data_IF_371050238629
#
_entry.id   IF_371050238629
#
_cell.length_a   1.000
_cell.length_b   1.000
_cell.length_c   1.000
_cell.angle_alpha   90.00
_cell.angle_beta   90.00
_cell.angle_gamma   90.00
#
_symmetry.space_group_name_H-M   'P 1'
#
loop_
_entity.id
_entity.type
_entity.pdbx_description
1 polymer ?
#
# COMPACT_ATOMS: atom_id res chain seq x y z
N UNK A 1 -6.89 -26.97 -19.08
CA UNK A 1 -5.99 -26.11 -19.58
C UNK A 1 -4.92 -26.45 -18.33
N UNK A 2 -3.67 -26.75 -18.59
CA UNK A 2 -2.73 -27.21 -17.28
C UNK A 2 -2.31 -25.58 -17.43
N UNK A 3 -2.23 -25.25 -15.85
CA UNK A 3 -1.22 -24.09 -15.13
C UNK A 3 0.05 -24.24 -15.94
N UNK A 4 0.43 -22.57 -16.39
CA UNK A 4 1.57 -22.00 -17.20
C UNK A 4 2.68 -22.82 -15.94
N UNK A 5 3.81 -23.13 -16.71
CA UNK A 5 5.09 -23.45 -15.75
C UNK A 5 5.37 -21.95 -15.05
N UNK A 6 5.84 -22.57 -13.85
CA UNK A 6 6.12 -21.22 -12.37
C UNK A 6 6.98 -19.93 -13.28
N UNK A 7 7.86 -20.94 -14.19
CA UNK A 7 8.34 -19.86 -14.80
C UNK A 7 7.45 -18.97 -15.75
N UNK A 8 7.04 -19.19 -16.48
CA UNK A 8 6.48 -18.75 -17.66
C UNK A 8 4.90 -17.27 -16.72
N UNK A 9 4.70 -17.92 -15.52
CA UNK A 9 3.77 -16.97 -14.44
C UNK A 9 4.72 -16.04 -13.97
N UNK A 10 5.93 -16.13 -13.82
CA UNK A 10 6.63 -14.61 -13.13
C UNK A 10 6.80 -13.94 -14.41
N UNK A 11 7.13 -14.69 -15.49
CA UNK A 11 7.61 -13.91 -16.49
C UNK A 11 6.34 -12.53 -16.57
N UNK A 12 5.24 -13.75 -17.07
CA UNK A 12 3.88 -12.83 -17.46
C UNK A 12 3.67 -11.69 -16.08
N UNK A 13 4.10 -12.34 -14.72
CA UNK A 13 3.69 -11.34 -13.94
C UNK A 13 4.72 -10.03 -14.21
N UNK A 14 6.16 -10.12 -14.24
CA UNK A 14 7.42 -9.35 -14.19
C UNK A 14 7.03 -8.25 -15.38
N UNK A 15 6.65 -8.53 -16.38
CA UNK A 15 5.81 -7.83 -17.29
C UNK A 15 4.88 -6.75 -17.71
N UNK A 16 3.91 -7.33 -16.40
CA UNK A 16 3.01 -6.92 -16.06
C UNK A 16 3.29 -5.53 -15.04
N UNK A 17 4.34 -5.85 -13.98
CA UNK A 17 4.82 -4.56 -13.19
C UNK A 17 5.44 -3.73 -13.92
N UNK A 18 5.70 -4.23 -15.38
CA UNK A 18 6.50 -3.14 -15.77
C UNK A 18 5.82 -2.32 -16.35
N UNK A 19 4.94 -2.89 -17.25
CA UNK A 19 3.91 -1.82 -17.36
C UNK A 19 2.85 -1.20 -16.97
N UNK A 20 2.38 -1.67 -16.12
CA UNK A 20 1.98 -0.75 -14.74
C UNK A 20 2.42 0.10 -13.92
N UNK A 21 3.74 -0.14 -13.95
CA UNK A 21 4.39 1.04 -13.32
C UNK A 21 4.86 1.70 -14.20
N UNK A 22 4.76 2.04 -15.40
CA UNK A 22 5.28 3.10 -16.44
C UNK A 22 3.33 4.00 -16.16
N UNK A 23 2.30 3.63 -15.74
CA UNK A 23 1.76 4.44 -15.24
C UNK A 23 1.41 4.85 -13.75
N UNK A 24 2.28 5.25 -12.93
CA UNK A 24 2.16 5.11 -11.73
C UNK A 24 2.71 6.80 -11.95
N UNK A 25 2.16 7.67 -11.36
CA UNK A 25 2.24 9.22 -10.83
C UNK A 25 2.87 9.37 -9.43
N UNK A 26 3.83 9.73 -9.22
CA UNK A 26 4.60 9.84 -7.82
C UNK A 26 4.34 11.69 -7.46
N UNK A 27 3.57 12.37 -8.05
CA UNK A 27 3.29 13.75 -8.16
C UNK A 27 1.88 13.84 -7.23
N UNK A 28 1.70 15.07 -6.68
CA UNK A 28 0.64 15.59 -6.22
C UNK A 28 -0.55 15.78 -7.36
N UNK A 29 -1.83 15.25 -7.44
CA UNK A 29 -2.46 15.77 -8.51
C UNK A 29 -3.85 16.34 -8.26
N UNK A 30 -3.86 16.54 -6.96
CA UNK A 30 -5.23 16.61 -6.00
C UNK A 30 -5.18 17.96 -5.69
N UNK A 31 -5.69 19.18 -6.03
CA UNK A 31 -5.70 20.55 -4.77
C UNK A 31 -5.43 20.31 -3.72
N UNK A 32 -6.08 19.37 -2.67
CA UNK A 32 -6.29 18.93 -1.23
C UNK A 32 -4.85 18.80 -0.81
N UNK A 33 -3.74 17.88 -2.19
CA UNK A 33 -2.85 17.78 -1.77
C UNK A 33 -1.53 18.41 -1.20
N UNK A 34 -1.72 19.78 -2.04
CA UNK A 34 -1.05 21.28 -1.68
C UNK A 34 -1.36 22.01 -0.90
N UNK A 35 -2.66 22.27 -0.07
CA UNK A 35 -2.78 22.92 1.33
C UNK A 35 -2.09 21.94 1.96
N UNK A 36 -1.59 23.12 2.69
CA UNK A 36 -0.67 22.80 3.74
C UNK A 36 -1.16 22.18 5.08
N UNK A 37 -2.59 22.09 4.78
CA UNK A 37 -3.52 21.61 5.99
C UNK A 37 -4.76 20.87 5.38
N UNK A 38 -3.77 20.21 4.44
CA UNK A 38 -4.83 19.69 3.43
C UNK A 38 -6.26 19.80 3.27
N UNK A 39 -6.94 21.29 3.35
CA UNK A 39 -8.37 21.83 3.09
C UNK A 39 -8.87 21.04 2.09
N UNK A 40 -10.44 20.71 1.72
CA UNK A 40 -10.94 20.28 0.80
C UNK A 40 -10.61 18.16 1.14
N UNK A 41 -9.56 17.92 2.18
CA UNK A 41 -9.65 16.57 2.25
C UNK A 41 -11.29 16.09 3.29
N UNK A 42 -11.63 14.88 2.76
CA UNK A 42 -12.84 15.41 3.70
C UNK A 42 -13.30 13.70 4.22
N UNK A 43 -12.33 12.48 3.26
CA UNK A 43 -12.83 11.26 3.34
C UNK A 43 -10.95 10.47 3.01
N UNK A 44 -10.69 9.29 3.62
CA UNK A 44 -9.53 8.89 3.62
C UNK A 44 -10.11 7.00 3.78
N UNK A 45 -9.89 6.71 2.85
CA UNK A 45 -9.75 4.76 2.57
C UNK A 45 -8.93 3.76 3.47
N UNK A 46 -8.81 3.03 3.93
CA UNK A 46 -7.69 2.23 4.52
C UNK A 46 -8.00 0.72 4.23
N UNK A 47 -7.31 0.02 3.57
CA UNK A 47 -7.23 -1.02 3.36
C UNK A 47 -6.72 -2.48 3.92
N UNK A 48 -6.81 -3.45 4.11
CA UNK A 48 -6.03 -4.71 4.80
C UNK A 48 -6.58 -6.02 4.25
N UNK A 49 -5.32 -6.61 3.73
CA UNK A 49 -5.92 -8.29 3.52
C UNK A 49 -5.20 -9.19 4.79
N UNK A 50 -5.91 -9.61 5.00
CA UNK A 50 -5.54 -10.52 6.78
C UNK A 50 -5.98 -12.01 6.17
N UNK A 51 -4.41 -12.83 6.30
CA UNK A 51 -4.54 -14.23 6.21
C UNK A 51 -5.58 -14.84 7.55
N UNK A 52 -6.00 -15.87 6.88
CA UNK A 52 -6.74 -16.51 8.40
C UNK A 52 -5.49 -17.38 9.24
N UNK A 53 -5.21 -17.29 10.46
CA UNK A 53 -3.88 -18.19 10.47
C UNK A 53 -3.89 -19.58 10.80
N UNK A 54 -2.24 -20.10 10.29
CA UNK A 54 -2.05 -21.49 9.10
C UNK A 54 -2.90 -21.42 8.28
N UNK A 55 -3.61 -20.64 7.43
CA UNK A 55 -3.82 -20.94 6.12
C UNK A 55 -3.36 -19.39 4.86
N UNK A 56 -2.56 -20.01 3.57
CA UNK A 56 -2.07 -19.34 3.28
C UNK A 56 -3.38 -19.18 2.06
N UNK A 57 -4.70 -18.94 1.71
CA UNK A 57 -5.23 -18.94 0.38
C UNK A 57 -6.30 -18.17 1.15
N UNK A 58 -7.14 -18.57 2.44
CA UNK A 58 -8.21 -17.80 2.76
C UNK A 58 -7.92 -16.80 3.76
N UNK A 59 -8.51 -15.85 3.34
CA UNK A 59 -8.03 -14.15 4.01
C UNK A 59 -9.57 -13.43 3.81
N UNK A 60 -9.05 -12.45 4.91
CA UNK A 60 -10.45 -11.40 5.25
C UNK A 60 -9.68 -9.96 4.37
N UNK A 61 -10.67 -9.51 3.49
CA UNK A 61 -10.02 -8.41 2.63
C UNK A 61 -11.14 -7.58 3.22
N UNK A 62 -10.71 -6.50 4.17
CA UNK A 62 -11.28 -5.00 4.69
C UNK A 62 -10.89 -3.52 3.96
N UNK A 63 -11.93 -3.12 3.56
CA UNK A 63 -12.09 -1.80 3.23
C UNK A 63 -12.80 -0.64 4.32
N UNK A 64 -12.39 0.42 5.18
CA UNK A 64 -12.47 1.24 5.89
C UNK A 64 -12.66 2.99 4.90
N UNK A 65 -13.62 3.53 5.17
CA UNK A 65 -13.68 4.98 5.03
C UNK A 65 -14.02 5.63 6.40
N UNK A 66 -12.81 6.64 6.45
CA UNK A 66 -13.30 7.67 7.74
C UNK A 66 -13.73 8.86 7.00
N UNK A 67 -14.01 9.65 8.12
CA UNK A 67 -14.17 11.39 8.30
C UNK A 67 -12.57 11.59 7.89
N UNK A 68 -12.37 13.01 7.46
CA UNK A 68 -11.39 13.69 7.93
C UNK A 68 -11.54 15.18 8.23
N UNK A 69 -10.96 15.57 8.90
CA UNK A 69 -10.06 15.38 10.32
C UNK A 69 -10.07 14.33 10.99
N UNK A 70 -11.60 14.74 11.41
CA UNK A 70 -11.91 13.93 12.79
C UNK A 70 -11.88 12.07 12.75
N UNK A 71 -11.53 11.71 11.82
CA UNK A 71 -11.28 10.10 11.94
C UNK A 71 -12.16 9.29 12.04
N UNK A 72 -13.54 9.46 12.12
CA UNK A 72 -14.77 8.61 12.10
C UNK A 72 -15.27 7.86 11.20
N UNK A 73 -15.41 6.40 11.44
CA UNK A 73 -15.65 5.20 10.21
C UNK A 73 -17.43 6.08 10.00
N UNK A 74 -16.87 6.17 8.60
CA UNK A 74 -18.10 6.32 7.51
C UNK A 74 -18.75 5.43 7.15
N UNK A 75 -17.93 4.25 6.82
CA UNK A 75 -18.39 2.85 5.98
C UNK A 75 -16.81 1.77 6.62
N UNK A 76 -17.62 0.74 6.37
CA UNK A 76 -17.02 -0.57 6.50
C UNK A 76 -17.30 -1.77 5.66
N UNK A 77 -16.36 -2.53 4.85
CA UNK A 77 -16.54 -3.74 4.57
C UNK A 77 -15.54 -4.91 4.40
N UNK A 78 -15.83 -5.62 4.96
CA UNK A 78 -15.39 -7.25 5.01
C UNK A 78 -15.43 -8.06 4.39
N UNK A 79 -14.87 -8.76 3.80
CA UNK A 79 -15.22 -10.03 3.28
C UNK A 79 -13.96 -11.09 3.02
N UNK A 80 -14.69 -12.57 3.41
CA UNK A 80 -13.87 -13.55 3.46
C UNK A 80 -13.65 -14.07 1.93
N UNK A 81 -12.25 -13.69 1.45
CA UNK A 81 -12.10 -14.20 0.23
C UNK A 81 -10.79 -15.41 0.18
N UNK A 82 -11.30 -16.19 -1.67
CA UNK A 82 -9.57 -17.18 -1.64
C UNK A 82 -9.09 -16.82 -2.49
N UNK A 83 -7.91 -16.76 -2.29
CA UNK A 83 -6.37 -16.35 -2.99
C UNK A 83 -5.82 -17.39 -3.48
N UNK A 84 -6.74 -18.19 -4.86
CA UNK A 84 -6.58 -18.92 -6.20
C UNK A 84 -4.72 -18.22 -6.36
N UNK A 85 -3.54 -17.40 -6.50
CA UNK A 85 -2.82 -17.45 -6.63
C UNK A 85 -1.92 -17.59 -6.47
N UNK A 86 -0.60 -18.28 -6.75
CA UNK A 86 0.54 -18.63 -5.67
C UNK A 86 1.01 -17.92 -5.16
N UNK A 87 1.56 -17.92 -4.23
CA UNK A 87 2.64 -16.97 -3.21
C UNK A 87 4.10 -17.09 -3.81
N UNK A 88 4.51 -15.65 -4.43
CA UNK A 88 5.74 -16.13 -5.16
C UNK A 88 6.26 -14.45 -4.59
N UNK A 89 7.06 -14.43 -4.01
CA UNK A 89 7.88 -13.12 -3.58
C UNK A 89 8.61 -12.21 -4.21
N UNK A 90 7.58 -11.08 -3.82
CA UNK A 90 7.84 -9.60 -4.54
C UNK A 90 6.75 -9.74 -5.97
N UNK A 91 5.49 -10.04 -5.90
CA UNK A 91 4.06 -10.74 -6.34
C UNK A 91 3.11 -10.78 -5.50
N UNK A 92 2.65 -10.34 -4.29
CA UNK A 92 2.18 -10.21 -3.54
C UNK A 92 0.23 -9.87 -3.92
N UNK A 93 1.23 -8.40 -4.31
CA UNK A 93 -0.11 -7.58 -5.02
C UNK A 93 -0.80 -8.21 -5.92
N UNK A 94 -0.59 -9.20 -6.79
CA UNK A 94 -1.45 -10.16 -7.98
C UNK A 94 -1.99 -10.78 -7.21
N UNK A 95 -1.94 -11.25 -5.76
CA UNK A 95 -3.01 -11.79 -4.70
C UNK A 95 -4.04 -11.48 -4.21
N UNK A 96 -3.25 -9.73 -3.97
CA UNK A 96 -4.32 -8.96 -3.00
C UNK A 96 -5.52 -8.46 -3.87
N UNK A 97 -4.49 -7.22 -4.79
CA UNK A 97 -5.05 -6.27 -5.35
C UNK A 97 -6.89 -6.48 -5.76
N UNK A 98 -6.69 -7.62 -6.98
CA UNK A 98 -8.28 -8.55 -7.38
C UNK A 98 -9.85 -7.73 -6.28
N UNK A 99 -8.84 -8.80 -5.06
CA UNK A 99 -9.83 -8.33 -4.07
C UNK A 99 -10.73 -6.84 -3.40
N UNK A 100 -9.40 -6.06 -3.16
CA UNK A 100 -9.05 -4.65 -2.72
C UNK A 100 -9.87 -4.09 -3.49
N UNK A 101 -9.83 -4.16 -5.04
CA UNK A 101 -10.66 -3.56 -6.01
C UNK A 101 -11.42 -3.70 -6.19
N UNK A 102 -12.02 -5.12 -5.72
CA UNK A 102 -13.90 -5.36 -5.93
C UNK A 102 -14.36 -4.80 -4.86
N UNK A 103 -13.68 -4.56 -3.66
CA UNK A 103 -13.89 -3.69 -1.89
C UNK A 103 -14.43 -2.02 -2.84
N UNK A 104 -13.36 -1.56 -2.96
CA UNK A 104 -13.72 -0.35 -3.96
C UNK A 104 -14.80 0.16 -4.81
N UNK A 105 -15.03 -1.33 -6.00
CA UNK A 105 -16.61 -1.49 -6.44
C UNK A 105 -17.34 -1.21 -6.29
N UNK A 106 -17.56 -2.39 -5.33
CA UNK A 106 -18.80 -2.41 -4.38
C UNK A 106 -18.78 -0.91 -3.27
N UNK A 107 -17.61 -0.17 -2.96
CA UNK A 107 -18.05 1.02 -2.18
C UNK A 107 -18.73 1.73 -3.39
N UNK A 108 -18.34 2.12 -4.37
CA UNK A 108 -18.78 2.82 -5.32
C UNK A 108 -20.00 2.83 -5.88
N UNK A 109 -20.53 1.20 -6.15
CA UNK A 109 -21.63 1.25 -6.72
C UNK A 109 -22.77 1.33 -5.52
N UNK A 110 -22.81 0.76 -4.30
CA UNK A 110 -23.53 1.18 -3.10
C UNK A 110 -23.54 2.70 -2.56
N UNK A 111 -22.49 3.12 -2.37
CA UNK A 111 -22.52 4.41 -1.74
C UNK A 111 -21.25 5.32 -2.34
N UNK A 112 -21.56 5.79 -3.43
CA UNK A 112 -20.48 6.57 -3.89
C UNK A 112 -20.19 7.80 -3.20
N UNK A 113 -21.47 7.99 -2.84
CA UNK A 113 -20.72 9.67 -2.18
C UNK A 113 -19.59 9.26 -0.91
N UNK A 114 -19.37 8.31 -0.33
CA UNK A 114 -18.46 7.37 0.92
C UNK A 114 -17.16 7.55 0.12
N UNK A 115 -16.84 7.63 -1.55
CA UNK A 115 -15.70 7.05 -2.54
C UNK A 115 -14.54 8.05 -1.25
N UNK A 116 -13.25 7.27 -1.13
CA UNK A 116 -12.23 8.20 -0.28
C UNK A 116 -11.44 8.72 -1.44
N UNK A 117 -10.47 10.03 -1.31
CA UNK A 117 -9.90 10.87 -1.90
C UNK A 117 -9.03 10.24 -2.02
N UNK A 118 -8.39 9.67 -1.14
CA UNK A 118 -7.13 8.76 -1.17
C UNK A 118 -7.53 7.72 0.02
N UNK A 119 -6.21 6.36 -0.53
CA UNK A 119 -6.27 5.08 0.28
C UNK A 119 -5.25 4.92 0.89
N UNK A 120 -5.15 4.57 2.33
CA UNK A 120 -3.77 3.80 2.31
C UNK A 120 -3.61 2.80 2.56
N UNK A 121 -2.81 2.30 2.36
CA UNK A 121 -2.83 0.31 1.87
C UNK A 121 -1.67 -0.12 2.93
N UNK A 122 -2.20 -1.20 4.04
CA UNK A 122 -0.92 -1.86 4.32
C UNK A 122 -0.25 -3.07 3.86
N UNK A 123 0.47 -2.25 3.21
CA UNK A 123 1.57 -2.84 2.01
C UNK A 123 2.63 -1.39 2.24
N UNK A 124 3.95 -2.11 0.75
CA UNK A 124 4.72 -1.36 0.31
C UNK A 124 4.01 -0.40 -1.21
N UNK A 125 4.28 0.75 -1.63
CA UNK A 125 4.28 1.45 -2.89
C UNK A 125 5.96 1.26 -3.80
N UNK A 126 6.47 2.30 -4.03
CA UNK A 126 7.34 2.29 -4.78
C UNK A 126 8.76 2.07 -3.90
N UNK A 127 8.77 1.61 -2.52
CA UNK A 127 9.80 1.22 -1.76
C UNK A 127 9.38 -0.51 -2.18
N UNK A 128 9.57 -1.14 -3.42
CA UNK A 128 9.44 -2.19 -3.70
C UNK A 128 10.63 -2.88 -4.60
N UNK A 129 10.64 -4.29 -4.51
CA UNK A 129 11.82 -4.76 -5.93
C UNK A 129 11.63 -4.48 -6.71
N UNK A 130 10.31 -4.16 -7.70
CA UNK A 130 10.88 -3.43 -8.86
C UNK A 130 10.07 -1.49 -9.00
N UNK A 131 9.97 -1.23 -7.60
CA UNK A 131 9.54 0.04 -7.41
C UNK A 131 7.44 0.04 -7.57
N UNK A 132 6.87 -1.31 -7.49
CA UNK A 132 5.84 -1.04 -7.74
C UNK A 132 5.15 -2.19 -6.71
N UNK A 133 5.16 -1.75 -5.39
CA UNK A 133 4.15 -2.45 -4.44
C UNK A 133 2.73 -2.50 -4.67
N UNK A 134 2.28 -3.53 -3.52
CA UNK A 134 0.29 -3.46 -3.66
C UNK A 134 -0.01 -1.98 -3.20
N UNK A 135 0.18 -1.11 -3.02
CA UNK A 135 -0.39 0.36 -3.17
C UNK A 135 -0.34 1.32 -3.95
N UNK A 136 1.28 0.77 -5.48
CA UNK A 136 1.19 1.43 -6.43
C UNK A 136 0.43 0.46 -7.34
N UNK A 137 -0.26 -0.88 -7.20
CA UNK A 137 -0.76 -1.69 -8.10
C UNK A 137 -2.49 -1.26 -7.99
N UNK A 138 -2.58 -0.97 -6.26
CA UNK A 138 -4.40 -0.61 -6.34
C UNK A 138 -4.32 0.77 -6.67
N UNK A 139 -3.77 1.66 -6.68
CA UNK A 139 -3.45 2.99 -7.44
C UNK A 139 -3.72 3.18 -8.60
N UNK A 140 -2.88 2.61 -9.46
CA UNK A 140 -3.01 2.36 -10.88
C UNK A 140 -3.95 2.26 -11.53
N UNK A 141 -4.81 0.90 -11.28
CA UNK A 141 -6.39 -0.04 -11.05
C UNK A 141 -7.06 1.09 -10.49
N UNK A 142 -7.30 1.58 -9.31
CA UNK A 142 -8.71 2.20 -8.87
C UNK A 142 -8.61 3.40 -9.87
N UNK A 143 -6.95 4.28 -10.20
CA UNK A 143 -7.03 5.50 -10.41
C UNK A 143 -7.34 6.15 -9.37
N UNK A 144 -7.32 5.97 -8.02
CA UNK A 144 -7.17 6.67 -6.62
C UNK A 144 -5.73 7.24 -6.27
N UNK A 145 -5.28 8.50 -5.85
CA UNK A 145 -4.18 8.34 -5.05
C UNK A 145 -4.14 7.17 -3.72
N UNK A 146 -2.92 6.64 -3.60
CA UNK A 146 -2.63 5.53 -2.74
C UNK A 146 -1.35 5.91 -1.70
N UNK A 147 -1.42 5.50 -0.42
CA UNK A 147 -0.34 5.36 0.16
C UNK A 147 -0.24 4.02 0.81
N UNK A 148 1.30 3.55 0.35
CA UNK A 148 1.74 2.20 1.40
C UNK A 148 2.53 2.90 2.12
N UNK A 149 1.78 2.26 3.71
CA UNK A 149 2.10 2.34 4.60
C UNK A 149 2.54 1.01 5.20
N UNK A 150 3.46 0.60 4.99
CA UNK A 150 4.45 -1.06 5.48
C UNK A 150 4.24 -0.94 7.31
N UNK A 151 4.72 -1.85 7.96
CA UNK A 151 4.87 -2.14 9.19
C UNK A 151 6.15 -2.49 9.62
N UNK A 152 6.63 -3.28 8.54
CA UNK A 152 8.24 -3.50 8.30
C UNK A 152 9.25 -3.10 7.65
N UNK A 153 10.13 -3.14 7.78
CA UNK A 153 10.95 -2.84 6.82
C UNK A 153 11.54 -3.96 5.35
N UNK A 154 11.03 -3.66 4.43
CA UNK A 154 11.53 -4.54 3.62
C UNK A 154 12.99 -4.30 2.70
N UNK A 155 14.17 -5.07 2.92
CA UNK A 155 14.96 -5.05 2.52
C UNK A 155 15.41 -5.66 0.94
N UNK A 156 15.38 -4.24 0.81
CA UNK A 156 15.56 -4.20 -1.22
C UNK A 156 16.12 -2.89 -1.92
N UNK A 157 16.69 -2.79 -2.70
CA UNK A 157 17.15 -1.59 -3.78
C UNK A 157 18.79 -1.01 -2.75
N UNK A 158 19.02 -2.20 -2.14
CA UNK A 158 20.21 -1.62 -1.40
C UNK A 158 19.84 -1.09 0.00
N UNK A 159 18.55 -1.29 0.85
CA UNK A 159 18.18 -0.80 1.94
C UNK A 159 18.39 -2.31 2.93
N UNK A 160 19.24 -1.61 3.75
CA UNK A 160 18.88 -2.92 4.57
C UNK A 160 18.72 -2.50 6.37
N UNK A 161 18.52 -3.76 7.09
CA UNK A 161 18.27 -3.10 8.59
C UNK A 161 19.89 -3.29 8.96
N UNK A 162 20.76 -2.50 8.88
CA UNK A 162 21.98 -2.25 8.96
C UNK A 162 22.09 -1.50 11.11
N UNK A 163 22.83 -1.60 11.59
CA UNK A 163 23.42 -1.01 12.42
C UNK A 163 23.10 0.48 12.99
N UNK A 164 23.49 1.04 11.78
CA UNK A 164 22.93 2.33 11.16
C UNK A 164 21.47 2.94 10.70
N UNK A 165 21.06 1.77 10.51
CA UNK A 165 19.54 2.25 9.89
C UNK A 165 18.76 2.06 11.50
N UNK A 166 19.35 0.90 12.17
CA UNK A 166 18.44 0.42 13.82
C UNK A 166 19.00 2.02 14.58
N UNK A 167 20.07 2.48 14.50
CA UNK A 167 20.88 4.01 15.21
C UNK A 167 19.65 5.58 14.85
N UNK A 168 19.09 4.98 13.44
CA UNK A 168 18.44 6.55 13.07
C UNK A 168 17.02 6.02 13.60
N UNK A 169 16.52 4.76 13.57
CA UNK A 169 15.42 4.96 13.89
C UNK A 169 15.39 5.04 15.64
N UNK A 170 16.11 4.64 16.63
CA UNK A 170 16.23 4.82 18.02
C UNK A 170 16.54 6.75 18.42
N UNK A 171 16.87 7.20 16.91
CA UNK A 171 17.52 8.85 17.48
C UNK A 171 15.59 9.57 16.89
N UNK A 172 15.03 8.65 16.42
CA UNK A 172 13.28 9.40 16.68
C UNK A 172 12.96 9.14 17.91
N UNK A 173 12.27 10.39 18.66
CA UNK A 173 11.70 10.23 19.67
C UNK A 173 10.49 11.13 19.35
N UNK A 174 10.17 11.91 18.79
CA UNK A 174 8.35 12.30 18.20
C UNK A 174 7.73 12.05 17.70
N UNK A 175 6.56 11.74 17.71
CA UNK A 175 5.43 11.56 16.62
C UNK A 175 5.44 13.00 15.65
N UNK A 176 5.71 11.82 14.32
CA UNK A 176 6.33 13.30 13.06
C UNK A 176 7.51 12.92 12.57
N UNK A 177 8.91 12.71 13.57
CA UNK A 177 10.26 12.82 13.32
C UNK A 177 10.07 11.26 12.37
N UNK A 178 10.79 11.88 11.41
CA UNK A 178 11.05 11.17 10.06
C UNK A 178 12.54 11.29 9.31
N UNK A 179 12.69 10.26 8.69
CA UNK A 179 14.22 10.42 7.96
C UNK A 179 13.62 9.53 6.58
N UNK A 180 14.49 9.94 5.53
CA UNK A 180 14.60 9.13 4.09
C UNK A 180 14.93 7.50 3.96
N UNK A 181 13.81 7.14 3.42
CA UNK A 181 14.88 5.57 2.82
C UNK A 181 15.13 5.92 0.91
N UNK A 182 16.89 6.15 1.26
CA UNK A 182 17.15 6.16 0.02
C UNK A 182 17.59 5.01 -0.46
N UNK A 183 17.56 5.03 -1.59
CA UNK A 183 18.16 3.56 -2.55
C UNK A 183 19.39 3.47 -2.40
N UNK A 184 20.34 2.48 -3.25
CA UNK A 184 21.72 2.11 -3.18
C UNK A 184 22.02 3.24 -4.72
N UNK A 185 20.80 3.73 -5.55
CA UNK A 185 20.48 4.52 -6.51
C UNK A 185 20.86 5.95 -6.33
N UNK A 186 20.63 6.43 -4.96
CA UNK A 186 20.47 7.53 -4.61
C UNK A 186 19.31 8.10 -5.01
N UNK A 187 18.01 7.27 -5.26
CA UNK A 187 16.57 7.92 -5.04
C UNK A 187 16.19 7.93 -4.47
N UNK A 188 15.40 8.39 -3.62
CA UNK A 188 14.35 8.60 -2.13
C UNK A 188 13.14 7.32 -2.79
N UNK A 189 12.95 6.52 -2.24
CA UNK A 189 11.89 5.74 -2.47
C UNK A 189 10.66 5.26 -1.56
N UNK A 190 10.84 5.83 -0.07
CA UNK A 190 10.06 6.10 0.94
C UNK A 190 10.51 6.62 2.47
N UNK A 191 9.94 6.78 3.26
CA UNK A 191 10.64 7.57 4.52
C UNK A 191 10.25 6.40 5.50
N UNK A 192 10.76 6.59 6.82
CA UNK A 192 10.51 6.05 8.09
C UNK A 192 9.87 7.34 8.73
N UNK A 193 9.17 6.93 9.40
CA UNK A 193 8.03 7.40 10.22
C UNK A 193 7.36 7.40 11.12
N UNK A 194 7.82 8.21 12.00
CA UNK A 194 7.38 7.74 14.05
C UNK A 194 6.20 8.52 14.21
N UNK A 195 5.33 7.56 14.31
CA UNK A 195 3.74 8.19 14.07
C UNK A 195 3.37 8.85 15.69
N UNK A 196 4.06 8.13 16.95
CA UNK A 196 3.50 8.45 18.06
C UNK A 196 5.12 8.59 18.87
N UNK A 197 5.31 9.36 19.81
CA UNK A 197 5.75 9.86 20.79
C UNK A 197 6.43 8.56 21.56
N UNK A 198 7.67 8.67 21.68
CA UNK A 198 8.42 7.21 22.27
C UNK A 198 7.92 7.27 23.58
N UNK A 199 7.10 6.93 24.24
CA UNK A 199 7.47 6.14 25.52
C UNK A 199 8.60 5.97 25.99
N UNK A 200 9.05 7.01 27.13
CA UNK A 200 10.09 6.96 28.48
C UNK A 200 9.84 5.59 29.18
#
# INVERSE_FOLDING_TARGET
>A
MSAPPAEDLVRQWESEQARLRQQVVEEDTEDWQRSPDFSGLERVGGVDLSFIKGDDVNACAQLVILSYPDLEVLYEDSQMVTLTAPYIAGFLAFRETPFLLEALQRLQENQPTLLPQVVFVDGNGLFHYREFGLACHLGVLSGLPCVGVAKNLLQVQGVYKSEEHQSQIAALQRGGDSFPLTAASGKVLGKVWQRTDTQK
#
